data_IF_005017260405
#
_entry.id   IF_005017260405
#
_cell.length_a   1.000
_cell.length_b   1.000
_cell.length_c   1.000
_cell.angle_alpha   90.00
_cell.angle_beta   90.00
_cell.angle_gamma   90.00
#
_symmetry.space_group_name_H-M   'P 1'
#
loop_
_entity.id
_entity.type
_entity.pdbx_description
1 polymer ?
#
# COMPACT_ATOMS: atom_id res chain seq x y z
N UNK A 1 -20.84 22.63 -17.44
CA UNK A 1 -20.27 21.63 -16.40
C UNK A 1 -18.93 21.72 -16.70
N UNK A 2 -18.33 21.88 -15.00
CA UNK A 2 -16.83 22.20 -15.21
C UNK A 2 -16.24 20.87 -15.52
N UNK A 3 -15.41 20.35 -16.38
CA UNK A 3 -14.71 19.20 -16.67
C UNK A 3 -13.66 18.78 -15.51
N UNK A 4 -14.27 17.22 -14.81
CA UNK A 4 -13.61 17.06 -14.10
C UNK A 4 -11.50 17.02 -14.13
N UNK A 5 -10.96 17.74 -13.59
CA UNK A 5 -9.39 17.38 -13.71
C UNK A 5 -9.05 16.17 -12.60
N UNK A 6 -8.78 15.26 -13.27
CA UNK A 6 -7.89 13.93 -12.32
C UNK A 6 -6.79 14.34 -11.97
N UNK A 7 -5.94 15.05 -12.92
CA UNK A 7 -5.00 15.46 -12.50
C UNK A 7 -4.92 16.21 -11.50
N UNK A 8 -5.35 17.17 -11.12
CA UNK A 8 -5.81 18.05 -10.09
C UNK A 8 -6.44 17.93 -8.72
N UNK A 9 -7.42 16.79 -8.68
CA UNK A 9 -7.57 15.78 -7.47
C UNK A 9 -6.46 15.01 -7.48
N UNK A 10 -5.35 14.38 -7.98
CA UNK A 10 -4.41 13.66 -8.00
C UNK A 10 -3.41 14.43 -7.17
N UNK A 11 -3.32 15.81 -7.32
CA UNK A 11 -2.12 16.51 -6.81
C UNK A 11 -2.61 17.29 -5.20
N UNK A 12 -4.14 17.22 -5.13
CA UNK A 12 -4.53 17.77 -3.86
C UNK A 12 -4.77 16.63 -2.56
N UNK A 13 -4.80 15.33 -3.62
CA UNK A 13 -4.18 14.17 -2.72
C UNK A 13 -2.94 14.01 -1.80
N UNK A 14 -2.16 14.23 -3.43
CA UNK A 14 -0.24 13.97 -2.90
C UNK A 14 -0.34 15.42 -1.89
N UNK A 15 -0.83 16.29 -2.11
CA UNK A 15 -0.35 17.60 -0.91
C UNK A 15 -0.97 16.90 0.35
N UNK A 16 -1.79 16.43 0.98
CA UNK A 16 -2.60 16.25 1.96
C UNK A 16 -1.76 14.62 2.55
N UNK A 17 -1.64 13.66 1.88
CA UNK A 17 -1.49 12.56 2.51
C UNK A 17 0.14 12.33 2.19
N UNK A 18 1.10 13.06 1.26
CA UNK A 18 2.29 12.65 0.55
C UNK A 18 2.26 11.88 -0.29
N UNK A 19 3.40 11.69 -1.42
CA UNK A 19 3.75 11.00 -2.11
C UNK A 19 4.35 9.36 -2.13
N UNK A 20 4.39 9.19 -0.77
CA UNK A 20 4.98 7.73 -0.15
C UNK A 20 4.72 7.92 1.33
N UNK A 21 3.71 6.77 1.55
CA UNK A 21 4.09 6.49 2.97
C UNK A 21 5.13 5.75 3.78
N UNK A 22 5.73 6.28 5.06
CA UNK A 22 7.33 6.01 5.44
C UNK A 22 6.94 5.32 6.84
N UNK A 23 7.64 4.32 7.06
CA UNK A 23 7.75 3.38 7.95
C UNK A 23 8.99 3.05 8.38
N UNK A 24 9.35 3.07 9.62
CA UNK A 24 10.33 2.48 10.00
C UNK A 24 10.80 0.81 10.73
N UNK A 25 11.22 0.10 10.59
CA UNK A 25 11.62 -1.40 11.08
C UNK A 25 12.88 -1.42 11.28
N UNK A 26 13.48 -1.67 12.73
CA UNK A 26 14.41 -2.12 12.87
C UNK A 26 15.43 -0.94 12.55
N UNK A 27 15.09 0.53 12.69
CA UNK A 27 16.10 1.20 12.22
C UNK A 27 16.08 1.64 11.11
N UNK A 28 15.92 0.46 9.98
CA UNK A 28 15.52 1.00 8.67
C UNK A 28 14.36 1.13 7.96
N UNK A 29 14.40 2.53 7.04
CA UNK A 29 13.26 3.35 6.50
C UNK A 29 12.67 2.66 5.90
N UNK A 30 11.26 2.40 5.29
CA UNK A 30 11.03 2.17 4.22
C UNK A 30 9.70 3.06 3.85
N UNK A 31 9.58 2.89 2.03
CA UNK A 31 8.41 3.51 1.78
C UNK A 31 7.99 2.63 0.71
N UNK A 32 6.23 3.05 1.01
CA UNK A 32 5.04 2.73 0.93
C UNK A 32 4.48 3.29 -0.55
N UNK A 33 3.52 2.93 -1.59
CA UNK A 33 3.40 4.22 -1.98
C UNK A 33 1.93 4.63 -1.75
N UNK A 34 1.50 5.81 -1.64
CA UNK A 34 0.21 6.22 -1.49
C UNK A 34 -0.99 6.24 -2.69
N UNK A 35 -0.65 5.49 -3.38
CA UNK A 35 -1.33 5.88 -4.94
C UNK A 35 -0.54 4.04 -5.54
N UNK A 36 -1.87 3.53 -5.35
CA UNK A 36 -1.61 2.29 -6.08
C UNK A 36 -2.05 2.17 -7.41
N UNK A 37 -0.76 2.00 -8.66
CA UNK A 37 -1.25 1.76 -9.71
C UNK A 37 -2.13 0.73 -10.47
N UNK A 38 -3.21 1.44 -11.64
CA UNK A 38 -4.27 0.17 -11.54
C UNK A 38 -3.58 -1.51 -12.15
N UNK A 39 -2.23 -1.54 -12.41
CA UNK A 39 -1.64 -2.82 -12.75
C UNK A 39 -1.28 -3.31 -11.55
N UNK A 40 -0.61 -2.49 -10.23
CA UNK A 40 -0.53 -3.12 -9.33
C UNK A 40 -1.71 -3.84 -8.62
N UNK A 41 -2.79 -3.16 -8.39
CA UNK A 41 -4.37 -3.74 -7.69
C UNK A 41 -4.33 -4.87 -8.26
N UNK A 42 -4.39 -4.88 -9.57
CA UNK A 42 -4.54 -6.18 -10.67
C UNK A 42 -3.84 -7.51 -9.88
N UNK A 43 -2.32 -6.77 -9.60
CA UNK A 43 -1.78 -8.32 -9.39
C UNK A 43 -1.82 -8.78 -7.68
N UNK A 44 -2.15 -7.37 -6.92
CA UNK A 44 -3.06 -7.60 -6.16
C UNK A 44 -3.79 -8.35 -5.80
N UNK A 45 -5.03 -7.92 -6.37
CA UNK A 45 -6.15 -9.02 -6.58
C UNK A 45 -5.80 -10.39 -6.64
N UNK A 46 -5.09 -11.04 -7.59
CA UNK A 46 -4.31 -12.25 -7.66
C UNK A 46 -3.65 -12.77 -7.39
N UNK A 47 -3.67 -12.22 -5.50
CA UNK A 47 -3.13 -12.80 -4.79
C UNK A 47 -3.90 -13.87 -3.80
N UNK A 48 -3.38 -14.47 -3.65
CA UNK A 48 -4.35 -15.33 -2.07
C UNK A 48 -4.32 -14.05 -1.12
N UNK A 49 -5.40 -14.14 -0.03
CA UNK A 49 -5.30 -13.12 1.06
C UNK A 49 -4.02 -13.41 2.10
N UNK A 50 -3.84 -14.64 1.89
CA UNK A 50 -2.78 -15.17 2.85
C UNK A 50 -1.07 -15.27 2.69
N UNK A 51 -1.25 -14.82 1.17
CA UNK A 51 -0.29 -14.44 0.50
C UNK A 51 0.70 -12.75 0.97
N UNK A 52 1.10 -12.90 2.17
CA UNK A 52 1.30 -11.67 2.48
C UNK A 52 2.80 -11.10 1.72
N UNK A 53 3.37 -12.43 1.44
CA UNK A 53 4.82 -12.03 0.86
C UNK A 53 4.52 -10.93 -0.46
N UNK A 54 4.05 -12.07 -1.30
CA UNK A 54 3.77 -11.25 -2.63
C UNK A 54 3.06 -10.14 -2.75
N UNK A 55 2.01 -9.60 -1.42
CA UNK A 55 1.40 -8.78 -1.58
C UNK A 55 2.14 -7.36 -1.19
N UNK A 56 3.72 -7.69 -0.24
CA UNK A 56 4.94 -6.73 -0.06
C UNK A 56 5.68 -6.73 -0.67
N UNK A 57 5.77 -7.74 -1.95
CA UNK A 57 6.62 -7.74 -2.73
C UNK A 57 6.22 -6.38 -3.93
N UNK A 58 4.68 -6.27 -3.98
CA UNK A 58 4.06 -5.98 -4.77
C UNK A 58 4.19 -3.83 -4.57
N UNK A 59 3.92 -3.99 -3.19
CA UNK A 59 4.21 -2.36 -2.61
C UNK A 59 5.42 -1.86 -2.70
N UNK A 60 6.33 -2.94 -1.73
CA UNK A 60 7.77 -2.15 -1.88
C UNK A 60 8.42 -2.21 -2.84
N UNK A 61 7.98 -3.26 -4.00
CA UNK A 61 9.37 -3.56 -4.96
C UNK A 61 10.25 -4.63 -4.49
N UNK A 62 10.97 -5.29 -5.26
CA UNK A 62 11.73 -6.40 -5.35
C UNK A 62 12.85 -5.89 -4.28
N UNK A 63 13.32 -4.90 -4.09
CA UNK A 63 14.27 -4.39 -3.57
C UNK A 63 14.20 -4.13 -2.07
N UNK A 64 13.12 -3.56 -1.53
CA UNK A 64 12.87 -2.97 -0.65
C UNK A 64 12.42 -4.41 0.09
N UNK A 65 11.40 -5.18 -0.56
CA UNK A 65 10.65 -6.62 -0.21
C UNK A 65 12.08 -7.25 0.33
N UNK A 66 13.18 -7.28 -0.46
CA UNK A 66 14.54 -8.27 0.27
C UNK A 66 15.08 -8.16 1.09
N UNK A 67 15.13 -6.21 1.80
CA UNK A 67 15.56 -5.94 2.76
C UNK A 67 14.77 -6.24 4.04
N UNK A 68 13.30 -5.95 3.69
CA UNK A 68 12.65 -6.51 4.91
C UNK A 68 12.06 -8.18 5.02
N UNK A 69 12.63 -8.77 4.23
CA UNK A 69 12.59 -10.07 4.47
C UNK A 69 14.21 -10.77 5.55
N UNK A 70 15.10 -9.81 5.66
CA UNK A 70 16.55 -9.94 6.25
C UNK A 70 16.27 -9.62 7.39
N UNK A 71 14.91 -8.51 7.97
CA UNK A 71 14.76 -8.46 9.25
C UNK A 71 13.65 -9.33 9.99
N UNK A 72 13.56 -10.07 9.47
CA UNK A 72 12.94 -11.73 9.97
C UNK A 72 11.47 -11.30 10.66
N UNK A 73 10.89 -10.29 9.43
CA UNK A 73 9.09 -9.65 10.12
C UNK A 73 8.39 -10.62 10.47
N UNK A 74 7.33 -10.95 11.17
CA UNK A 74 6.55 -11.77 11.78
C UNK A 74 4.94 -11.54 11.32
N UNK A 75 4.53 -12.47 11.05
CA UNK A 75 3.24 -11.88 10.03
C UNK A 75 1.93 -11.50 11.00
N UNK A 76 2.40 -11.41 12.28
CA UNK A 76 1.69 -10.28 13.04
C UNK A 76 2.49 -8.58 13.01
N UNK A 77 3.60 -8.50 12.64
CA UNK A 77 3.97 -6.96 12.24
C UNK A 77 3.71 -7.13 10.68
N UNK A 78 3.49 -7.52 10.44
CA UNK A 78 3.07 -7.71 8.47
C UNK A 78 2.09 -6.97 8.82
N UNK A 79 0.49 -7.88 9.34
CA UNK A 79 -0.97 -7.61 9.66
C UNK A 79 -0.88 -6.05 10.11
N UNK A 80 -0.21 -5.95 11.17
CA UNK A 80 -0.32 -4.71 12.27
C UNK A 80 0.48 -3.54 10.50
N UNK A 81 1.28 -3.67 9.80
CA UNK A 81 1.97 -2.54 9.12
C UNK A 81 0.76 -2.42 7.84
N UNK A 82 -0.03 -3.05 7.13
CA UNK A 82 -0.92 -3.22 6.64
C UNK A 82 -2.49 -2.48 7.09
N UNK A 83 -2.53 -2.73 8.30
CA UNK A 83 -3.72 -2.20 8.84
C UNK A 83 -3.52 -0.44 8.98
N UNK A 84 -2.48 -0.35 9.43
CA UNK A 84 -1.49 1.11 9.86
C UNK A 84 -1.66 1.96 7.87
N UNK A 85 -0.70 1.24 7.26
CA UNK A 85 -0.92 1.54 6.02
C UNK A 85 -2.13 2.05 5.51
N UNK A 86 -3.39 1.07 5.51
CA UNK A 86 -4.49 1.21 5.07
C UNK A 86 -5.43 2.16 5.61
N UNK A 87 -5.35 2.05 6.89
CA UNK A 87 -5.67 3.20 8.05
C UNK A 87 -5.33 4.78 7.60
N UNK A 88 -3.83 4.74 7.05
CA UNK A 88 -3.51 6.43 6.84
C UNK A 88 -3.69 7.04 5.48
N UNK A 89 -3.57 5.64 4.32
CA UNK A 89 -3.45 6.33 2.77
C UNK A 89 -5.33 5.80 2.86
N UNK A 90 -6.35 5.35 3.67
CA UNK A 90 -7.82 4.88 2.99
C UNK A 90 -7.64 3.30 2.02
N UNK A 91 -6.29 3.34 1.83
CA UNK A 91 -6.17 1.85 1.37
C UNK A 91 -6.86 0.33 1.68
N UNK A 92 -8.05 -0.25 2.31
CA UNK A 92 -7.98 -1.45 2.41
C UNK A 92 -7.15 -2.52 1.60
N UNK A 93 -6.29 -2.68 1.80
CA UNK A 93 -5.87 -4.40 1.45
C UNK A 93 -5.76 -5.41 2.17
N UNK A 94 -7.00 -5.93 2.39
CA UNK A 94 -7.14 -7.46 2.84
C UNK A 94 -8.52 -8.01 3.25
N UNK A 95 -9.25 -6.79 3.45
CA UNK A 95 -10.72 -6.79 3.76
C UNK A 95 -12.28 -6.53 2.65
N UNK A 96 -12.32 -7.06 2.02
CA UNK A 96 -13.51 -7.05 0.57
C UNK A 96 -13.10 -5.73 -0.23
N UNK A 97 -12.45 -6.39 -1.38
CA UNK A 97 -13.33 -6.06 -2.82
C UNK A 97 -14.53 -5.88 -2.62
N UNK A 98 -14.74 -5.08 -1.84
CA UNK A 98 -16.86 -4.78 -1.56
C UNK A 98 -16.80 -3.45 -0.52
N UNK A 99 -16.31 -2.20 -1.31
CA UNK A 99 -16.54 -1.17 -0.81
C UNK A 99 -16.48 0.11 -1.51
N UNK A 100 -17.70 -0.79 -3.03
CA UNK A 100 -18.07 0.18 -3.92
C UNK A 100 -19.56 -0.07 -3.35
N UNK A 101 -20.00 0.85 -2.62
CA UNK A 101 -21.37 0.84 -2.14
C UNK A 101 -21.59 2.16 -1.04
N UNK A 102 -22.17 3.01 -1.51
CA UNK A 102 -23.03 4.08 -1.82
C UNK A 102 -22.91 6.16 -1.69
#
# INVERSE_FOLDING_TARGET
MAKYNVNAARAQRLEALGERWEFELDGESFSLPTELPRDSVGRLAALDPSDLDGLLQVLLGDEQFKRLDEHAVSVQDVQALLEAYGRDTGMSLGESSASTSS
#
